data_IF_976380674192
#
_entry.id   IF_976380674192
#
_cell.length_a   1.000
_cell.length_b   1.000
_cell.length_c   1.000
_cell.angle_alpha   90.00
_cell.angle_beta   90.00
_cell.angle_gamma   90.00
#
_symmetry.space_group_name_H-M   'P 1'
#
loop_
_entity.id
_entity.type
_entity.pdbx_description
1 polymer ?
#
# COMPACT_ATOMS: atom_id res chain seq x y z
N UNK A 1 8.72 7.73 14.16
CA UNK A 1 7.68 7.15 13.14
C UNK A 1 6.98 7.02 13.59
N UNK A 2 5.82 7.46 12.30
CA UNK A 2 4.41 6.92 12.87
C UNK A 2 4.04 5.97 12.03
N UNK A 3 3.70 4.77 12.41
CA UNK A 3 3.36 3.31 11.59
C UNK A 3 1.50 4.40 11.63
N UNK A 4 1.16 4.23 10.38
CA UNK A 4 -0.53 4.39 9.55
C UNK A 4 -0.73 3.07 9.10
N UNK A 5 -0.24 2.00 9.25
CA UNK A 5 -0.67 0.89 9.08
C UNK A 5 -0.78 0.50 7.40
N UNK A 6 -1.57 -0.43 7.76
CA UNK A 6 -2.08 -1.19 6.07
C UNK A 6 -3.43 0.06 5.52
N UNK A 7 -2.96 0.84 4.18
CA UNK A 7 -4.00 1.19 3.68
C UNK A 7 -3.52 0.64 1.93
N UNK A 8 -4.94 0.79 1.32
CA UNK A 8 -5.81 0.22 -0.01
C UNK A 8 -4.41 0.87 -0.94
N UNK A 9 -3.75 0.48 -1.91
CA UNK A 9 -2.95 0.78 -2.26
C UNK A 9 -3.80 1.30 -3.94
N UNK A 10 -4.27 0.08 -4.57
CA UNK A 10 -4.68 -0.01 -5.95
C UNK A 10 -5.74 -1.17 -5.81
N UNK A 11 -6.29 -1.40 -6.72
CA UNK A 11 -6.98 -2.90 -6.97
C UNK A 11 -6.13 -3.67 -8.26
N UNK A 12 -5.78 -4.20 -8.15
CA UNK A 12 -5.07 -4.95 -9.53
C UNK A 12 -6.04 -5.49 -10.77
N UNK A 13 -6.47 -4.95 -11.51
CA UNK A 13 -7.14 -5.36 -12.24
C UNK A 13 -6.56 -6.19 -13.87
N UNK A 14 -5.68 -6.50 -13.73
CA UNK A 14 -4.84 -7.36 -15.03
C UNK A 14 -5.66 -8.72 -15.35
N UNK A 15 -6.54 -9.20 -14.17
CA UNK A 15 -7.28 -10.41 -14.61
C UNK A 15 -8.83 -9.79 -14.19
N UNK A 16 -9.81 -9.69 -15.28
CA UNK A 16 -10.92 -8.91 -14.78
C UNK A 16 -11.89 -10.04 -14.39
N UNK A 17 -11.23 -11.00 -14.19
CA UNK A 17 -12.42 -12.03 -13.35
C UNK A 17 -11.94 -12.57 -11.63
N UNK A 18 -10.44 -11.91 -11.50
CA UNK A 18 -9.91 -11.55 -10.42
C UNK A 18 -9.28 -10.06 -10.08
N UNK A 19 -9.93 -9.58 -9.69
CA UNK A 19 -9.69 -8.59 -8.78
C UNK A 19 -9.05 -8.83 -7.58
N UNK A 20 -7.48 -8.04 -7.65
CA UNK A 20 -6.91 -8.27 -6.50
C UNK A 20 -6.68 -6.68 -5.72
N UNK A 21 -6.92 -6.43 -4.22
CA UNK A 21 -6.72 -5.70 -3.54
C UNK A 21 -5.68 -5.81 -2.93
N UNK A 22 -4.67 -4.43 -3.82
CA UNK A 22 -3.25 -4.38 -3.08
C UNK A 22 -3.35 -3.55 -1.65
N UNK A 23 -2.77 -3.60 -0.72
CA UNK A 23 -2.28 -2.98 0.42
C UNK A 23 -0.85 -2.69 0.54
N UNK A 24 -0.59 -1.41 1.02
CA UNK A 24 0.64 -0.90 1.56
C UNK A 24 0.64 -0.38 2.88
N UNK A 25 1.45 -0.86 3.25
CA UNK A 25 1.99 -0.63 4.65
C UNK A 25 2.78 1.28 4.87
N UNK A 26 1.41 2.42 5.22
CA UNK A 26 2.27 3.88 5.23
C UNK A 26 3.09 3.75 6.68
N UNK A 27 4.08 4.82 6.85
CA UNK A 27 4.93 4.42 7.72
C UNK A 27 5.16 6.20 7.34
N UNK A 28 5.25 6.87 8.27
CA UNK A 28 5.33 8.59 8.48
C UNK A 28 6.62 8.79 9.45
N UNK A 29 7.40 9.48 8.75
CA UNK A 29 8.91 9.23 9.05
C UNK A 29 9.38 11.30 8.81
N UNK A 30 9.50 11.58 10.24
CA UNK A 30 9.55 12.96 10.43
C UNK A 30 8.28 14.13 9.45
N UNK A 31 7.11 13.87 9.19
CA UNK A 31 6.01 14.25 8.24
C UNK A 31 5.90 13.96 6.98
N UNK A 32 7.07 12.76 6.27
CA UNK A 32 7.46 12.59 5.39
C UNK A 32 6.61 11.27 5.15
N UNK A 33 5.84 10.66 4.00
CA UNK A 33 5.32 9.41 3.73
C UNK A 33 6.17 9.24 3.05
N UNK A 34 7.10 7.79 3.46
CA UNK A 34 7.67 7.31 2.25
C UNK A 34 7.10 6.05 1.61
N UNK A 35 6.81 6.47 0.28
CA UNK A 35 5.98 5.19 -0.69
C UNK A 35 7.12 4.66 -2.00
N UNK A 36 8.07 4.70 -1.53
CA UNK A 36 9.36 4.20 -2.30
C UNK A 36 9.95 2.98 -1.60
N UNK A 37 9.71 2.30 -0.36
CA UNK A 37 10.28 1.03 0.31
C UNK A 37 8.85 0.56 0.40
N UNK A 38 7.86 0.61 0.27
CA UNK A 38 6.29 -0.04 0.70
C UNK A 38 6.48 -1.22 0.39
N UNK A 39 6.02 -2.11 1.47
CA UNK A 39 5.68 -3.35 0.79
C UNK A 39 4.30 -4.00 0.54
N UNK A 40 3.70 -4.14 -0.54
CA UNK A 40 2.63 -3.96 -1.40
C UNK A 40 2.48 -5.61 -1.15
N UNK A 41 0.95 -6.22 -0.44
CA UNK A 41 0.52 -7.55 -0.52
C UNK A 41 -0.63 -7.67 -1.14
N UNK A 42 -1.04 -8.57 -1.84
CA UNK A 42 -1.99 -8.79 -3.27
C UNK A 42 -2.57 -10.27 -2.50
#
# INVERSE_FOLDING_TARGET
TRDLGWMLYDMDYSDPSNIKPQFFRAELNYGVLDLVNVEVRS
#
